data_IF_120401360566
#
_entry.id   IF_120401360566
#
_cell.length_a   1.000
_cell.length_b   1.000
_cell.length_c   1.000
_cell.angle_alpha   90.00
_cell.angle_beta   90.00
_cell.angle_gamma   90.00
#
_symmetry.space_group_name_H-M   'P 1'
#
loop_
_entity.id
_entity.type
_entity.pdbx_description
1 polymer ?
#
# COMPACT_ATOMS: atom_id res chain seq x y z
N UNK A 1 10.29 1.56 3.50
CA UNK A 1 9.02 1.06 4.14
C UNK A 1 8.63 -0.11 3.57
N UNK A 2 8.14 -1.63 4.30
CA UNK A 2 7.45 -2.35 3.86
C UNK A 2 6.37 -3.35 4.44
N UNK A 3 5.69 -4.17 3.76
CA UNK A 3 4.74 -4.51 4.91
C UNK A 3 3.38 -5.44 3.26
N UNK A 4 2.80 -6.29 3.97
CA UNK A 4 1.60 -6.91 3.18
C UNK A 4 1.04 -5.91 2.10
N UNK A 5 0.81 -6.64 1.34
CA UNK A 5 -0.07 -6.18 0.09
C UNK A 5 -1.47 -5.69 0.69
N UNK A 6 -1.75 -4.37 0.41
CA UNK A 6 -3.00 -3.77 0.95
C UNK A 6 -3.06 -3.12 2.20
N UNK A 7 -1.76 -2.90 3.08
CA UNK A 7 -1.45 -2.22 4.16
C UNK A 7 -1.23 -0.80 4.40
N UNK A 8 -1.58 0.08 2.95
CA UNK A 8 -1.40 1.72 2.90
C UNK A 8 -0.11 1.92 2.68
N UNK A 9 0.60 0.90 2.35
CA UNK A 9 2.34 1.65 1.78
C UNK A 9 1.85 2.79 0.90
N UNK A 10 1.47 2.88 -0.35
CA UNK A 10 1.20 3.50 -1.55
C UNK A 10 0.82 4.85 -0.42
N UNK A 11 -0.77 4.77 -0.03
CA UNK A 11 -1.05 6.33 0.96
C UNK A 11 -0.23 7.07 1.84
N UNK A 12 0.69 5.90 2.51
CA UNK A 12 1.84 6.35 3.05
C UNK A 12 2.81 7.62 2.17
N UNK A 13 2.88 6.93 1.39
CA UNK A 13 3.60 7.65 0.02
C UNK A 13 3.03 8.83 0.04
N UNK A 14 1.68 9.05 -0.64
CA UNK A 14 0.92 10.10 -1.12
C UNK A 14 0.87 10.93 0.11
N UNK A 15 0.49 11.02 1.64
CA UNK A 15 0.71 11.24 2.41
C UNK A 15 1.92 12.12 2.82
N UNK A 16 3.21 11.90 2.61
CA UNK A 16 4.05 12.01 2.74
C UNK A 16 4.19 13.16 1.78
N UNK A 17 4.13 13.18 0.63
CA UNK A 17 4.21 13.93 -1.05
C UNK A 17 3.20 15.15 -0.44
N UNK A 18 1.93 15.22 -0.23
CA UNK A 18 0.75 15.90 0.06
C UNK A 18 1.62 16.65 1.37
N UNK A 19 1.80 16.37 2.55
CA UNK A 19 2.94 16.97 3.32
C UNK A 19 3.99 17.98 3.80
N UNK A 20 4.71 17.42 2.54
CA UNK A 20 5.68 18.33 1.57
C UNK A 20 4.93 19.48 0.48
N UNK A 21 4.08 19.06 -0.19
CA UNK A 21 3.72 20.16 -0.70
C UNK A 21 2.74 21.08 -0.32
N UNK A 22 2.02 20.95 1.14
CA UNK A 22 1.88 21.93 1.69
C UNK A 22 2.16 23.08 2.51
N UNK A 23 3.56 22.24 3.10
CA UNK A 23 4.55 22.90 4.08
C UNK A 23 5.68 23.35 3.55
N UNK A 24 6.25 22.28 2.36
CA UNK A 24 7.44 22.89 2.06
C UNK A 24 7.73 22.77 0.51
N UNK A 25 6.23 23.82 -0.52
CA UNK A 25 6.51 24.05 -1.60
C UNK A 25 7.27 24.75 -2.34
N UNK A 26 8.60 24.78 -1.80
CA UNK A 26 9.58 25.06 -2.95
C UNK A 26 10.63 23.76 -2.76
N UNK A 27 10.28 22.87 -2.66
CA UNK A 27 10.95 21.48 -2.49
C UNK A 27 10.52 21.10 -3.66
N UNK A 28 11.41 20.29 -4.30
CA UNK A 28 11.14 19.30 -5.79
C UNK A 28 10.38 18.21 -5.15
N UNK A 29 9.39 17.62 -5.53
CA UNK A 29 9.07 16.15 -5.29
C UNK A 29 8.80 15.62 -6.13
N UNK A 30 9.45 14.24 -6.41
CA UNK A 30 9.06 13.60 -7.06
C UNK A 30 8.32 11.98 -6.87
N UNK A 31 6.84 11.63 -6.97
CA UNK A 31 6.42 10.52 -6.68
C UNK A 31 6.31 9.86 -8.25
N UNK A 32 6.97 8.88 -7.91
CA UNK A 32 7.05 7.72 -9.41
C UNK A 32 6.68 5.97 -8.63
N UNK A 33 6.01 5.42 -9.61
CA UNK A 33 6.12 4.22 -9.04
C UNK A 33 7.09 3.18 -10.04
N UNK A 34 8.08 2.17 -9.06
CA UNK A 34 9.14 1.24 -10.31
C UNK A 34 8.67 1.43 -11.73
N UNK A 35 7.41 0.83 -12.11
CA UNK A 35 6.73 0.37 -13.68
C UNK A 35 6.86 2.10 -14.27
N UNK A 36 6.72 2.89 -13.54
CA UNK A 36 6.36 4.22 -14.63
C UNK A 36 8.03 4.54 -14.82
N UNK A 37 8.90 4.37 -13.81
CA UNK A 37 10.17 4.74 -14.07
C UNK A 37 11.02 4.12 -15.11
N UNK A 38 10.71 2.64 -14.64
CA UNK A 38 11.29 1.86 -15.61
C UNK A 38 10.71 2.29 -17.34
N UNK A 39 9.57 2.52 -17.70
CA UNK A 39 8.52 2.95 -18.78
C UNK A 39 9.36 4.28 -18.98
N UNK A 40 9.74 5.15 -18.18
CA UNK A 40 10.56 6.68 -18.81
C UNK A 40 11.35 6.25 -19.00
N UNK A 41 12.54 5.47 -18.66
CA UNK A 41 13.98 4.57 -18.89
C UNK A 41 13.66 4.37 -20.49
N UNK A 42 13.21 3.13 -20.21
CA UNK A 42 13.04 2.27 -21.22
C UNK A 42 12.93 3.71 -22.89
N UNK A 43 11.53 4.82 -22.52
CA UNK A 43 11.63 5.45 -23.65
C UNK A 43 12.59 6.13 -24.07
N UNK A 44 13.23 6.93 -23.21
CA UNK A 44 14.34 7.86 -23.21
C UNK A 44 15.23 7.58 -23.76
N UNK A 45 15.62 6.25 -23.48
CA UNK A 45 16.61 5.57 -24.61
C UNK A 45 16.31 5.37 -26.08
N UNK A 46 15.16 4.70 -26.32
CA UNK A 46 14.10 4.58 -27.51
C UNK A 46 14.63 6.10 -27.83
N UNK A 47 14.18 7.41 -27.77
CA UNK A 47 14.34 8.69 -28.45
C UNK A 47 15.45 9.54 -28.22
N UNK A 48 16.34 8.72 -27.41
CA UNK A 48 17.76 9.78 -27.08
C UNK A 48 17.42 10.75 -26.26
N UNK A 49 16.31 10.52 -25.48
CA UNK A 49 16.54 11.92 -24.37
C UNK A 49 16.51 11.47 -22.85
N UNK A 50 17.79 10.47 -22.32
CA UNK A 50 18.26 9.74 -21.35
C UNK A 50 19.00 11.27 -20.47
N UNK A 51 19.42 12.33 -21.04
CA UNK A 51 20.00 13.75 -20.29
C UNK A 51 18.55 14.14 -19.10
N UNK A 52 17.32 14.81 -20.16
CA UNK A 52 16.12 14.29 -19.53
C UNK A 52 15.78 13.63 -18.44
N UNK A 53 15.70 12.50 -18.69
CA UNK A 53 15.61 11.48 -17.55
C UNK A 53 16.42 11.85 -16.24
N UNK A 54 17.31 11.67 -16.38
CA UNK A 54 18.36 11.90 -15.40
C UNK A 54 18.18 13.16 -14.92
N UNK A 55 18.37 14.05 -15.21
CA UNK A 55 17.60 15.73 -15.17
C UNK A 55 16.27 15.95 -14.17
N UNK A 56 15.69 15.06 -14.42
CA UNK A 56 14.05 14.80 -13.80
C UNK A 56 14.48 13.66 -12.53
N UNK A 57 15.04 12.93 -11.99
CA UNK A 57 15.04 12.24 -11.28
C UNK A 57 16.43 12.27 -10.53
N UNK A 58 17.17 12.90 -10.79
CA UNK A 58 18.57 13.32 -10.09
C UNK A 58 18.78 14.62 -9.31
N UNK A 59 17.46 15.78 -10.21
CA UNK A 59 17.58 16.92 -9.11
C UNK A 59 16.28 16.90 -8.65
N UNK A 60 16.08 16.39 -8.38
CA UNK A 60 14.72 16.48 -7.66
C UNK A 60 15.01 16.42 -5.60
N UNK A 61 14.40 17.26 -4.91
CA UNK A 61 14.93 17.12 -3.23
C UNK A 61 14.58 15.88 -2.35
N UNK A 62 13.11 15.35 -2.84
CA UNK A 62 12.34 14.02 -2.27
C UNK A 62 12.41 13.46 -3.26
N UNK A 63 12.34 12.13 -3.55
CA UNK A 63 11.97 11.12 -4.43
C UNK A 63 11.25 9.96 -3.36
N UNK A 64 10.18 9.87 -3.99
CA UNK A 64 9.16 8.74 -3.67
C UNK A 64 9.16 7.70 -4.77
N UNK A 65 9.27 6.57 -4.29
CA UNK A 65 9.30 5.02 -4.76
C UNK A 65 8.43 4.04 -4.54
N UNK A 66 7.48 4.12 -5.54
CA UNK A 66 6.60 2.98 -5.15
C UNK A 66 6.71 1.45 -5.66
N UNK A 67 6.54 0.37 -5.16
CA UNK A 67 6.85 -0.66 -5.02
C UNK A 67 7.85 -0.90 -5.92
N UNK A 68 9.18 -0.78 -5.17
CA UNK A 68 10.65 -1.82 -5.61
C UNK A 68 11.14 -3.07 -5.83
N UNK A 69 10.27 -3.94 -5.01
CA UNK A 69 10.51 -5.38 -5.53
C UNK A 69 9.46 -5.66 -7.30
N UNK A 70 9.53 -4.86 -7.96
CA UNK A 70 9.05 -4.34 -9.83
C UNK A 70 10.50 -4.39 -10.27
N UNK A 71 11.54 -4.32 -9.27
CA UNK A 71 12.89 -4.20 -9.90
C UNK A 71 13.09 -5.13 -10.41
N UNK A 72 12.66 -6.04 -9.50
CA UNK A 72 13.30 -7.67 -9.76
C UNK A 72 13.29 -8.37 -10.95
N UNK A 73 14.54 -8.46 -11.30
CA UNK A 73 14.63 -9.25 -13.01
C UNK A 73 14.72 -8.13 -13.75
N UNK A 74 14.98 -7.22 -14.07
CA UNK A 74 15.24 -5.64 -14.63
C UNK A 74 17.08 -5.12 -14.75
N UNK A 75 17.65 -5.97 -15.22
CA UNK A 75 19.28 -5.57 -14.60
C UNK A 75 19.57 -4.08 -15.30
N UNK A 76 19.10 -3.90 -16.57
CA UNK A 76 19.39 -2.21 -16.96
C UNK A 76 18.71 -1.33 -15.92
N UNK A 77 17.39 -1.32 -15.41
CA UNK A 77 16.82 -0.58 -14.86
C UNK A 77 17.27 -0.47 -13.82
N UNK A 78 18.07 -1.31 -12.84
CA UNK A 78 18.53 -1.74 -11.40
C UNK A 78 19.82 -0.97 -11.19
N UNK A 79 20.71 -0.95 -12.64
CA UNK A 79 21.84 0.07 -12.64
C UNK A 79 21.59 1.03 -12.85
N UNK A 80 20.32 1.77 -13.54
CA UNK A 80 20.27 3.30 -13.83
C UNK A 80 19.45 3.63 -12.57
N UNK A 81 18.55 2.42 -11.42
CA UNK A 81 18.16 3.57 -10.40
C UNK A 81 19.23 3.62 -9.59
N UNK A 82 20.50 2.24 -9.56
CA UNK A 82 21.32 2.33 -8.46
C UNK A 82 22.34 3.79 -8.58
N UNK A 83 22.30 4.00 -10.05
CA UNK A 83 22.92 5.78 -10.26
C UNK A 83 22.23 6.95 -9.69
N UNK A 84 21.11 6.83 -9.75
CA UNK A 84 19.67 7.63 -9.18
C UNK A 84 20.25 7.75 -8.15
N UNK A 85 19.83 6.79 -7.48
CA UNK A 85 20.02 6.36 -5.95
C UNK A 85 21.18 7.42 -5.47
N UNK A 86 22.14 7.25 -5.87
CA UNK A 86 23.53 7.34 -5.70
C UNK A 86 23.44 9.14 -6.01
N UNK A 87 22.96 9.43 -6.79
CA UNK A 87 23.09 10.92 -7.06
C UNK A 87 22.20 11.76 -6.02
N UNK A 88 21.14 11.27 -5.59
CA UNK A 88 20.09 11.85 -4.62
C UNK A 88 20.84 11.38 -3.37
N UNK A 89 21.21 10.48 -3.13
CA UNK A 89 22.23 10.06 -1.66
C UNK A 89 23.61 11.17 -1.42
N UNK A 90 24.40 11.05 -2.14
CA UNK A 90 25.58 11.55 -1.96
C UNK A 90 25.06 13.43 -2.32
N UNK A 91 24.17 13.63 -2.88
CA UNK A 91 23.35 15.20 -2.59
C UNK A 91 22.46 15.41 -1.43
N UNK A 92 22.44 14.69 -0.37
CA UNK A 92 21.93 14.94 0.65
C UNK A 92 20.54 15.07 0.74
N UNK A 93 19.57 14.69 -0.87
CA UNK A 93 18.37 14.36 -0.80
C UNK A 93 17.97 13.03 -0.20
N UNK A 94 16.22 13.45 0.06
CA UNK A 94 15.89 12.34 0.72
C UNK A 94 15.03 11.65 -0.55
N UNK A 95 15.58 10.18 -0.09
CA UNK A 95 14.76 9.18 -0.75
C UNK A 95 13.48 8.08 0.09
N UNK A 96 12.61 7.80 0.00
CA UNK A 96 11.55 7.12 0.37
C UNK A 96 10.58 6.00 -0.38
N UNK A 97 11.38 4.86 -0.20
CA UNK A 97 11.12 3.76 -1.07
C UNK A 97 9.77 3.11 -0.26
N UNK A 98 8.40 2.08 -0.84
CA UNK A 98 7.88 1.08 -0.41
C UNK A 98 8.46 -0.32 -0.93
N UNK A 99 7.86 -1.07 -0.69
CA UNK A 99 7.93 -2.44 -0.84
C UNK A 99 7.06 -3.40 -0.39
N UNK A 100 6.61 -4.86 -1.01
CA UNK A 100 5.53 -5.61 -0.23
C UNK A 100 6.55 -6.71 0.35
N UNK A 101 7.62 -6.68 0.87
CA UNK A 101 8.72 -7.53 1.36
C UNK A 101 10.12 -6.48 1.45
N UNK A 102 10.87 -7.25 2.50
CA UNK A 102 11.67 -6.32 3.43
C UNK A 102 12.83 -6.66 2.01
N UNK A 103 14.12 -5.67 1.78
CA UNK A 103 15.01 -5.77 0.94
C UNK A 103 15.67 -7.21 0.68
N UNK A 104 16.12 -7.66 1.76
CA UNK A 104 16.45 -8.95 1.34
C UNK A 104 16.00 -10.37 1.15
N UNK A 105 14.35 -9.93 1.34
CA UNK A 105 13.27 -11.27 0.55
C UNK A 105 13.35 -10.77 -1.02
N UNK A 106 13.62 -9.70 -1.53
CA UNK A 106 13.45 -9.47 -3.01
C UNK A 106 14.08 -10.26 -3.86
N UNK A 107 13.32 -11.27 -4.24
CA UNK A 107 14.67 -11.77 -5.25
C UNK A 107 15.18 -11.20 -6.55
N UNK A 108 16.39 -11.46 -7.03
CA UNK A 108 17.19 -10.90 -8.07
C UNK A 108 17.62 -9.46 -8.25
N UNK A 109 17.25 -8.68 -6.83
CA UNK A 109 18.17 -7.48 -6.93
C UNK A 109 19.23 -7.56 -6.70
N UNK A 110 19.80 -6.88 -6.81
CA UNK A 110 21.22 -6.87 -6.94
C UNK A 110 21.94 -6.12 -5.32
N UNK A 111 22.85 -7.06 -5.15
CA UNK A 111 23.60 -7.00 -3.81
C UNK A 111 24.03 -5.45 -3.54
N UNK A 112 24.77 -4.60 -4.17
CA UNK A 112 25.05 -3.33 -4.19
C UNK A 112 23.19 -2.69 -3.89
N UNK A 113 22.38 -2.36 -4.83
CA UNK A 113 20.94 -2.21 -4.31
C UNK A 113 20.50 -2.60 -3.40
N UNK A 114 20.70 -3.65 -2.55
CA UNK A 114 19.81 -4.36 -1.21
C UNK A 114 20.78 -3.96 -0.41
N UNK A 115 22.39 -3.50 -0.15
CA UNK A 115 23.08 -3.08 0.75
C UNK A 115 23.11 -1.18 0.86
N UNK A 116 22.66 -0.26 -0.18
CA UNK A 116 21.91 0.65 -0.26
C UNK A 116 20.59 0.95 0.53
N UNK A 117 19.74 0.08 0.35
CA UNK A 117 18.26 0.06 1.24
C UNK A 117 18.46 0.13 2.42
N UNK A 118 19.60 -1.39 2.91
CA UNK A 118 19.90 -1.71 4.28
C UNK A 118 20.67 -0.53 5.08
N UNK A 119 20.99 0.59 4.30
CA UNK A 119 21.67 1.64 5.28
C UNK A 119 20.71 2.73 5.44
N UNK A 120 19.53 2.95 5.43
CA UNK A 120 18.20 3.30 5.52
C UNK A 120 17.72 3.13 7.33
N UNK A 121 16.39 4.05 7.24
CA UNK A 121 15.74 3.37 7.84
C UNK A 121 14.36 2.40 7.54
N UNK A 122 14.53 1.64 7.97
CA UNK A 122 13.87 0.11 7.39
C UNK A 122 12.54 0.50 8.68
N UNK A 123 11.63 0.02 8.34
CA UNK A 123 9.85 0.18 9.14
C UNK A 123 9.16 -1.09 8.67
N UNK A 124 8.31 -1.56 9.00
CA UNK A 124 7.16 -2.31 8.50
C UNK A 124 6.08 -1.67 8.92
N UNK A 125 4.99 -1.72 7.99
CA UNK A 125 3.42 -1.77 8.20
C UNK A 125 2.91 -2.92 8.47
N UNK A 126 2.32 -3.09 9.46
CA UNK A 126 1.50 -4.17 9.65
C UNK A 126 -0.46 -3.77 9.66
N UNK A 127 -0.70 -5.05 9.75
CA UNK A 127 -2.13 -4.62 9.34
C UNK A 127 -2.78 -3.90 10.92
N UNK A 128 -4.00 -3.18 10.76
CA UNK A 128 -4.31 -2.13 12.04
C UNK A 128 -5.13 -3.17 12.47
N UNK A 129 -4.89 -2.62 14.24
CA UNK A 129 -6.16 -3.23 15.06
C UNK A 129 -7.40 -2.67 14.39
N UNK A 130 -8.25 -3.55 15.15
CA UNK A 130 -9.80 -3.21 14.86
C UNK A 130 -10.00 -1.49 15.15
N UNK A 131 -9.61 -1.06 15.86
CA UNK A 131 -10.41 0.69 16.15
C UNK A 131 -9.75 1.33 15.06
N UNK A 132 -8.32 1.53 15.03
CA UNK A 132 -7.80 1.49 13.30
C UNK A 132 -8.70 1.24 11.95
N UNK A 133 -9.10 -0.05 12.17
CA UNK A 133 -9.97 -0.33 11.11
C UNK A 133 -11.12 0.40 10.88
N UNK A 134 -11.82 0.23 12.51
CA UNK A 134 -13.36 1.60 12.19
C UNK A 134 -12.53 2.93 11.75
N UNK A 135 -11.79 3.30 12.22
CA UNK A 135 -10.77 4.93 11.73
C UNK A 135 -11.17 4.67 10.33
N UNK A 136 -10.61 3.99 10.12
CA UNK A 136 -10.20 4.16 8.32
C UNK A 136 -11.74 4.15 7.55
N UNK A 137 -12.90 3.49 7.90
CA UNK A 137 -13.65 2.80 7.23
C UNK A 137 -14.76 4.14 7.44
N UNK A 138 -14.50 5.25 9.39
CA UNK A 138 -15.10 6.66 9.27
C UNK A 138 -14.98 7.54 8.56
N UNK A 139 -13.23 7.41 8.40
CA UNK A 139 -12.70 8.92 7.31
C UNK A 139 -13.61 8.16 6.20
N UNK A 140 -13.86 6.98 5.57
CA UNK A 140 -13.65 6.55 4.15
C UNK A 140 -15.35 7.02 3.97
N UNK A 141 -16.46 6.67 4.75
CA UNK A 141 -17.98 7.36 4.77
C UNK A 141 -17.80 8.52 4.50
N UNK A 142 -17.27 9.53 5.60
CA UNK A 142 -17.35 10.95 5.50
C UNK A 142 -16.56 11.62 4.51
N UNK A 143 -15.14 10.70 4.00
CA UNK A 143 -14.82 11.37 2.29
C UNK A 143 -16.07 11.21 1.48
N UNK A 144 -16.89 10.02 1.14
CA UNK A 144 -17.40 9.51 0.12
C UNK A 144 -19.40 9.98 0.07
N UNK A 145 -19.43 10.06 1.53
CA UNK A 145 -20.58 10.88 1.60
C UNK A 145 -21.62 9.72 1.58
N UNK A 146 -21.44 8.86 1.76
CA UNK A 146 -22.14 7.81 2.46
C UNK A 146 -23.07 7.90 3.66
N UNK A 147 -24.14 7.33 3.34
CA UNK A 147 -25.55 7.03 4.63
C UNK A 147 -24.96 5.85 4.62
N UNK A 148 -24.74 5.48 5.50
CA UNK A 148 -24.53 4.12 6.38
C UNK A 148 -24.52 3.80 7.76
N UNK A 149 -25.53 3.05 7.61
CA UNK A 149 -25.68 2.93 9.56
C UNK A 149 -24.53 2.57 10.36
N UNK A 150 -23.93 3.68 11.78
CA UNK A 150 -22.67 3.51 12.80
C UNK A 150 -22.62 2.52 12.91
N UNK A 151 -23.20 0.94 13.16
CA UNK A 151 -23.08 -0.30 13.78
C UNK A 151 -22.52 -1.22 12.55
N UNK A 152 -22.53 -0.78 10.98
CA UNK A 152 -21.78 -1.75 10.11
C UNK A 152 -20.41 -1.49 10.13
N UNK A 153 -19.68 -0.39 10.48
CA UNK A 153 -18.92 -0.01 10.75
C UNK A 153 -17.60 -1.15 11.59
N UNK A 154 -17.82 -0.95 12.46
CA UNK A 154 -17.81 -1.94 13.47
C UNK A 154 -17.97 -3.09 13.05
N UNK A 155 -18.86 -3.85 12.61
CA UNK A 155 -19.08 -5.15 11.87
C UNK A 155 -18.44 -5.02 10.58
N UNK A 156 -18.57 -4.57 9.73
CA UNK A 156 -17.17 -4.70 8.45
C UNK A 156 -15.47 -5.21 9.12
N UNK A 157 -15.22 -3.51 9.92
CA UNK A 157 -13.63 -4.21 10.67
C UNK A 157 -13.54 -5.19 11.57
N UNK A 158 -14.78 -5.93 12.21
CA UNK A 158 -14.76 -7.16 12.95
C UNK A 158 -14.40 -8.52 11.74
N UNK A 159 -15.05 -8.36 11.16
CA UNK A 159 -14.77 -9.37 10.02
C UNK A 159 -14.07 -9.45 8.82
N UNK A 160 -13.44 -8.07 8.51
CA UNK A 160 -12.29 -8.08 7.75
C UNK A 160 -11.07 -7.58 8.23
N UNK A 161 -9.90 -8.69 8.85
CA UNK A 161 -8.74 -8.18 9.36
C UNK A 161 -7.57 -8.12 8.36
N UNK A 162 -7.44 -8.81 7.22
CA UNK A 162 -6.61 -9.01 6.54
C UNK A 162 -5.83 -7.95 5.90
N UNK A 163 -6.42 -6.62 5.27
CA UNK A 163 -5.65 -5.54 5.28
C UNK A 163 -6.43 -4.44 4.65
N UNK A 164 -6.21 -3.50 4.21
CA UNK A 164 -7.04 -2.18 4.22
C UNK A 164 -7.62 -2.13 2.97
N UNK A 165 -7.11 -2.53 2.08
CA UNK A 165 -7.66 -2.59 0.59
C UNK A 165 -9.07 -3.83 0.72
N UNK A 166 -8.68 -4.69 1.08
CA UNK A 166 -10.29 -5.74 1.53
C UNK A 166 -11.54 -4.83 2.61
N UNK A 167 -10.99 -4.28 3.80
CA UNK A 167 -11.74 -3.62 4.09
C UNK A 167 -12.40 -2.47 3.22
N UNK A 168 -11.97 -1.52 2.65
CA UNK A 168 -12.73 -0.50 1.80
C UNK A 168 -12.98 -1.53 0.85
N UNK A 169 -12.49 -2.24 -0.17
CA UNK A 169 -13.47 -2.82 -0.70
C UNK A 169 -14.88 -3.77 -0.38
N UNK A 170 -14.57 -4.21 0.77
CA UNK A 170 -16.20 -4.76 1.37
C UNK A 170 -17.39 -3.44 1.89
N UNK A 171 -16.58 -3.05 2.25
CA UNK A 171 -17.46 -1.26 2.69
C UNK A 171 -18.15 -0.27 1.16
N UNK A 172 -17.64 -0.55 0.28
CA UNK A 172 -17.91 -0.02 -1.40
C UNK A 172 -18.78 -0.98 -1.81
N UNK A 173 -18.62 -2.72 -1.66
CA UNK A 173 -19.50 -3.90 -1.85
C UNK A 173 -20.71 -3.31 -1.30
N UNK A 174 -20.79 -3.71 0.32
CA UNK A 174 -22.38 -3.19 0.77
C UNK A 174 -22.61 -2.05 0.68
N UNK A 175 -22.20 -0.63 0.29
CA UNK A 175 -22.95 0.68 -0.48
C UNK A 175 -23.19 0.42 -1.22
N UNK A 176 -22.65 -0.68 -2.27
CA UNK A 176 -23.01 -0.51 -3.85
C UNK A 176 -24.56 -1.20 -3.83
N UNK A 177 -24.49 -2.77 -3.10
CA UNK A 177 -25.16 -3.50 -2.89
C UNK A 177 -26.43 -2.59 -2.63
N UNK A 178 -26.71 -1.79 -1.57
CA UNK A 178 -27.57 -0.77 -0.54
C UNK A 178 -28.27 -0.31 -1.86
N UNK A 179 -27.25 0.69 -2.78
CA UNK A 179 -27.79 1.57 -3.75
C UNK A 179 -28.30 0.93 -4.89
N UNK A 180 -28.33 -0.03 -5.26
CA UNK A 180 -28.37 -1.11 -6.50
C UNK A 180 -29.93 -1.33 -6.07
N UNK A 181 -30.35 -2.15 -4.68
CA UNK A 181 -31.43 -2.42 -4.30
C UNK A 181 -32.65 -1.18 -3.61
N UNK A 182 -31.95 -0.33 -3.60
CA UNK A 182 -32.55 0.62 -2.76
C UNK A 182 -33.13 0.42 -1.59
N UNK A 183 -32.24 -0.66 -0.68
CA UNK A 183 -32.09 -0.95 0.44
C UNK A 183 -31.10 0.10 1.77
N UNK A 184 -31.89 0.56 2.96
CA UNK A 184 -30.34 0.96 3.52
C UNK A 184 -29.43 0.37 3.82
N UNK A 185 -28.22 0.96 4.19
CA UNK A 185 -27.11 0.13 4.68
C UNK A 185 -27.04 -0.22 5.61
N UNK A 186 -27.51 -1.44 6.50
CA UNK A 186 -27.58 -1.61 8.33
C UNK A 186 -26.54 -3.07 8.19
N UNK A 187 -26.84 -3.69 9.29
CA UNK A 187 -25.82 -4.75 9.41
C UNK A 187 -26.37 -5.85 8.99
N UNK A 188 -27.97 -6.15 8.82
CA UNK A 188 -28.45 -7.16 7.73
C UNK A 188 -27.74 -7.47 6.51
N UNK A 189 -27.84 -6.38 5.60
CA UNK A 189 -27.85 -6.22 4.44
C UNK A 189 -25.71 -6.49 4.29
N UNK A 190 -25.21 -5.98 5.12
CA UNK A 190 -23.99 -6.00 5.28
C UNK A 190 -23.60 -7.43 5.54
N UNK A 191 -24.46 -8.14 6.54
CA UNK A 191 -24.04 -9.53 6.77
C UNK A 191 -24.30 -10.12 5.38
N UNK A 192 -25.42 -10.34 5.01
CA UNK A 192 -25.87 -10.81 3.41
C UNK A 192 -24.98 -10.44 2.19
N UNK A 193 -24.45 -9.65 2.39
CA UNK A 193 -23.67 -9.52 1.20
C UNK A 193 -21.79 -9.56 1.24
N UNK A 194 -21.60 -10.09 2.95
CA UNK A 194 -20.37 -10.19 3.34
C UNK A 194 -20.13 -12.11 3.30
N UNK A 195 -21.39 -12.67 3.32
CA UNK A 195 -21.01 -13.95 3.78
C UNK A 195 -20.90 -14.95 3.11
N UNK A 196 -20.46 -14.42 1.79
CA UNK A 196 -20.08 -15.47 0.66
C UNK A 196 -18.53 -15.18 0.57
N UNK A 197 -18.16 -13.85 0.77
CA UNK A 197 -16.49 -13.21 0.77
C UNK A 197 -15.38 -13.77 1.91
N UNK A 198 -16.39 -13.38 3.34
CA UNK A 198 -15.84 -13.69 4.52
C UNK A 198 -16.75 -14.70 5.05
N UNK A 199 -16.86 -15.44 5.08
CA UNK A 199 -17.52 -16.49 5.87
C UNK A 199 -17.19 -16.20 7.15
N UNK A 200 -18.36 -16.11 8.39
CA UNK A 200 -17.80 -15.91 9.41
C UNK A 200 -16.61 -17.11 10.02
N UNK A 201 -15.47 -17.46 10.29
CA UNK A 201 -15.02 -18.19 11.24
C UNK A 201 -15.82 -18.87 12.10
N UNK A 202 -16.36 -20.05 11.53
CA UNK A 202 -17.20 -21.09 12.32
C UNK A 202 -16.10 -20.99 13.22
N UNK A 203 -16.64 -20.60 14.17
CA UNK A 203 -15.90 -20.25 15.87
C UNK A 203 -15.04 -21.35 16.10
N UNK A 204 -13.22 -21.06 15.98
CA UNK A 204 -12.80 -22.22 15.24
C UNK A 204 -12.45 -22.97 16.46
N UNK A 205 -12.90 -24.09 15.51
CA UNK A 205 -12.88 -25.27 16.10
C UNK A 205 -11.32 -25.61 17.20
N UNK A 206 -11.83 -24.69 18.82
CA UNK A 206 -11.21 -24.43 19.49
C UNK A 206 -10.66 -26.22 20.12
N UNK A 207 -9.13 -26.35 20.35
CA UNK A 207 -8.82 -27.67 20.98
C UNK A 207 -9.85 -28.34 22.28
N UNK A 208 -10.38 -27.58 22.47
CA UNK A 208 -11.45 -27.81 23.42
C UNK A 208 -13.15 -28.21 22.75
N UNK A 209 -13.13 -27.94 21.73
CA UNK A 209 -14.32 -28.35 20.59
C UNK A 209 -13.94 -29.76 20.36
N UNK A 210 -12.52 -29.86 19.65
CA UNK A 210 -12.09 -31.57 19.36
C UNK A 210 -12.37 -32.17 20.21
N UNK A 211 -11.52 -31.71 21.58
CA UNK A 211 -11.48 -32.93 22.19
C UNK A 211 -12.55 -32.89 22.57
N UNK A 212 -14.20 -32.60 23.12
CA UNK A 212 -15.10 -32.76 23.85
C UNK A 212 -15.78 -33.65 22.46
N UNK A 213 -15.54 -33.72 21.66
CA UNK A 213 -15.87 -34.77 20.16
C UNK A 213 -15.31 -35.67 20.22
N UNK A 214 -13.93 -35.99 20.72
CA UNK A 214 -13.06 -37.09 20.43
C UNK A 214 -13.10 -38.14 21.64
N UNK A 215 -13.59 -37.61 22.76
CA UNK A 215 -13.93 -38.18 24.37
C UNK A 215 -15.21 -38.46 24.18
N UNK A 216 -16.17 -38.49 23.07
CA UNK A 216 -17.88 -39.08 23.43
C UNK A 216 -17.64 -40.48 22.67
#
# INVERSE_FOLDING_TARGET
>A
VYGGVGLGKTHLLHAIGHFVASNHPEMALVYVSVETFTNDFINSLRDGAIRSFKDRYRSTDILLIDDIQSLAGREQTQEEFFHTFNALHDSGKQIVISSDRPPKAIATLEDRLRSRFEMGLITDVQPPDLETRIAILQKRVRSDGFDVDPEVLPFIAGRVATNVRALEGALTRVVAHGSISGRRVTVDLAGEVLEDLFPADEAGLGIDVIQGEVCR
#
